data_IF_681073728243
#
_entry.id   IF_681073728243
#
_cell.length_a   1.000
_cell.length_b   1.000
_cell.length_c   1.000
_cell.angle_alpha   90.00
_cell.angle_beta   90.00
_cell.angle_gamma   90.00
#
_symmetry.space_group_name_H-M   'P 1'
#
loop_
_entity.id
_entity.type
_entity.pdbx_description
1 polymer ?
#
# COMPACT_ATOMS: atom_id res chain seq x y z
N UNK A 1 -1.46 1.36 17.45
CA UNK A 1 0.01 2.26 17.26
C UNK A 1 0.41 1.10 16.07
N UNK A 2 1.25 1.58 15.04
CA UNK A 2 1.23 0.61 13.64
C UNK A 2 3.43 0.15 14.63
N UNK A 3 3.32 -1.18 14.88
CA UNK A 3 4.88 -1.36 15.70
C UNK A 3 5.17 -2.86 14.44
N UNK A 4 6.04 -3.45 15.24
CA UNK A 4 6.88 -4.42 14.43
C UNK A 4 5.71 -5.83 14.49
N UNK A 5 4.52 -6.01 15.34
CA UNK A 5 4.15 -7.16 15.64
C UNK A 5 2.25 -7.11 14.92
N UNK A 6 2.28 -5.32 14.69
CA UNK A 6 1.20 -5.34 13.72
C UNK A 6 1.68 -5.64 12.17
N UNK A 7 2.68 -5.21 11.41
CA UNK A 7 2.75 -5.49 9.85
C UNK A 7 3.64 -6.94 10.39
N UNK A 8 4.12 -7.87 10.88
CA UNK A 8 4.75 -8.93 11.11
C UNK A 8 3.75 -10.41 11.64
N UNK A 9 2.74 -10.17 12.22
CA UNK A 9 1.41 -10.46 13.30
C UNK A 9 -0.10 -10.72 12.42
N UNK A 10 -0.81 -11.21 13.42
CA UNK A 10 -2.25 -11.25 12.56
C UNK A 10 -2.81 -10.37 12.32
N UNK A 11 -2.54 -9.39 12.88
CA UNK A 11 -3.36 -8.12 12.61
C UNK A 11 -3.26 -7.89 11.19
N UNK A 12 -1.94 -7.38 10.91
CA UNK A 12 -1.58 -7.42 9.04
C UNK A 12 -2.79 -8.48 8.37
N UNK A 13 -2.46 -9.62 8.83
CA UNK A 13 -3.46 -11.10 7.96
C UNK A 13 -4.33 -10.39 8.19
N UNK A 14 -5.19 -10.13 8.43
CA UNK A 14 -6.68 -9.54 9.12
C UNK A 14 -6.66 -9.14 8.20
N UNK A 15 -6.23 -7.80 8.30
CA UNK A 15 -6.06 -6.46 7.36
C UNK A 15 -6.80 -6.92 5.69
N UNK A 16 -5.93 -8.06 5.16
CA UNK A 16 -5.73 -8.82 4.18
C UNK A 16 -6.98 -9.54 3.64
N UNK A 17 -7.27 -10.38 4.46
CA UNK A 17 -7.83 -11.20 4.78
C UNK A 17 -9.73 -10.06 4.73
N UNK A 18 -9.34 -9.04 5.05
CA UNK A 18 -10.72 -8.48 4.76
C UNK A 18 -11.38 -7.64 3.89
N UNK A 19 -9.67 -7.34 3.43
CA UNK A 19 -9.33 -6.30 1.73
C UNK A 19 -9.77 -7.56 0.90
N UNK A 20 -9.60 -8.62 0.65
CA UNK A 20 -9.50 -9.73 -0.47
C UNK A 20 -11.23 -10.07 -0.23
N UNK A 21 -11.82 -10.44 0.95
CA UNK A 21 -13.20 -10.90 1.42
C UNK A 21 -14.52 -9.39 0.63
N UNK A 22 -13.59 -8.21 0.66
CA UNK A 22 -14.49 -6.83 0.56
C UNK A 22 -14.43 -6.98 -0.96
N UNK A 23 -13.49 -6.94 -1.83
CA UNK A 23 -13.15 -7.11 -3.15
C UNK A 23 -14.13 -8.00 -3.52
N UNK A 24 -14.09 -9.23 -3.25
CA UNK A 24 -14.95 -10.46 -3.86
C UNK A 24 -16.72 -9.80 -3.77
N UNK A 25 -16.70 -9.52 -2.42
CA UNK A 25 -18.32 -9.49 -1.91
C UNK A 25 -18.59 -8.22 -3.51
N UNK A 26 -18.03 -7.06 -3.73
CA UNK A 26 -18.25 -5.76 -4.51
C UNK A 26 -18.29 -6.71 -5.87
N UNK A 27 -17.57 -7.27 -6.16
CA UNK A 27 -17.77 -8.25 -7.63
C UNK A 27 -19.21 -9.26 -7.84
N UNK A 28 -19.33 -9.69 -6.55
CA UNK A 28 -20.73 -10.45 -6.70
C UNK A 28 -21.89 -10.02 -5.81
N UNK A 29 -22.20 -8.44 -6.15
CA UNK A 29 -23.18 -7.87 -5.44
C UNK A 29 -24.44 -8.94 -4.46
N UNK A 30 -24.57 -10.23 -5.29
CA UNK A 30 -25.93 -11.19 -4.76
C UNK A 30 -25.48 -12.12 -4.60
N UNK A 31 -24.23 -12.36 -3.70
CA UNK A 31 -23.91 -13.16 -2.78
C UNK A 31 -23.33 -12.36 -1.51
N UNK A 32 -23.06 -13.41 -0.58
CA UNK A 32 -23.15 -12.96 0.69
C UNK A 32 -21.56 -13.62 1.78
N UNK A 33 -21.24 -13.19 2.75
CA UNK A 33 -19.96 -13.69 3.54
C UNK A 33 -20.12 -14.82 4.08
N UNK A 34 -20.99 -15.65 3.87
CA UNK A 34 -21.09 -16.97 4.33
C UNK A 34 -21.25 -17.83 3.15
N UNK A 35 -21.34 -17.63 2.33
CA UNK A 35 -21.00 -18.36 0.74
C UNK A 35 -19.88 -18.99 0.62
N UNK A 36 -19.08 -17.54 0.73
CA UNK A 36 -17.27 -17.38 0.13
C UNK A 36 -16.66 -18.70 0.25
N UNK A 37 -16.97 -19.37 1.45
CA UNK A 37 -15.86 -20.71 1.41
C UNK A 37 -16.49 -22.12 0.78
N UNK A 38 -17.77 -22.00 0.35
CA UNK A 38 -18.56 -22.31 -0.94
C UNK A 38 -19.04 -22.71 -1.90
N UNK A 39 -18.68 -21.27 -2.44
CA UNK A 39 -18.80 -20.98 -3.57
C UNK A 39 -17.43 -21.07 -4.63
N UNK A 40 -17.46 -22.07 -5.56
CA UNK A 40 -15.81 -22.09 -6.47
C UNK A 40 -15.64 -20.59 -6.57
N UNK A 41 -16.69 -20.04 -7.60
CA UNK A 41 -16.59 -18.70 -8.13
C UNK A 41 -15.55 -17.90 -7.59
N UNK A 42 -16.76 -17.80 -6.10
CA UNK A 42 -15.73 -16.71 -5.73
C UNK A 42 -14.59 -17.19 -4.90
N UNK A 43 -14.26 -18.51 -4.97
CA UNK A 43 -13.22 -18.68 -4.59
C UNK A 43 -11.83 -18.94 -5.20
N UNK A 44 -12.37 -18.97 -6.60
CA UNK A 44 -11.60 -18.38 -7.60
C UNK A 44 -11.07 -17.44 -8.26
N UNK A 45 -12.18 -16.12 -8.16
CA UNK A 45 -12.12 -15.19 -7.86
C UNK A 45 -10.60 -14.69 -6.44
N UNK A 46 -10.98 -14.88 -5.51
CA UNK A 46 -10.35 -14.23 -4.53
C UNK A 46 -8.85 -14.65 -4.47
N UNK A 47 -8.71 -16.16 -5.16
CA UNK A 47 -7.36 -16.65 -5.26
C UNK A 47 -6.64 -15.87 -6.47
N UNK A 48 -7.19 -15.05 -7.18
CA UNK A 48 -6.39 -14.32 -8.55
C UNK A 48 -6.39 -12.66 -7.82
N UNK A 49 -6.76 -12.26 -6.66
CA UNK A 49 -6.90 -10.88 -6.08
C UNK A 49 -5.26 -10.67 -5.95
N UNK A 50 -4.81 -9.59 -6.07
CA UNK A 50 -3.50 -9.12 -5.66
C UNK A 50 -3.80 -8.42 -4.59
N UNK A 51 -2.71 -8.00 -3.87
CA UNK A 51 -3.04 -7.66 -2.72
C UNK A 51 -2.47 -6.44 -2.38
N UNK A 52 -2.53 -5.16 -1.92
CA UNK A 52 -1.66 -3.76 -2.25
C UNK A 52 -1.28 -3.32 -0.68
N UNK A 53 -0.27 -2.68 -0.38
CA UNK A 53 -0.47 -2.14 0.76
C UNK A 53 -0.15 -0.60 0.98
N UNK A 54 -0.41 0.18 1.26
CA UNK A 54 0.16 1.63 1.14
C UNK A 54 0.38 2.46 2.80
N UNK A 55 1.48 2.73 2.78
CA UNK A 55 1.78 3.00 4.36
C UNK A 55 1.43 4.70 4.50
N UNK A 56 1.40 5.59 5.04
CA UNK A 56 1.30 7.24 5.20
C UNK A 56 2.01 7.74 6.01
N UNK A 57 3.03 8.50 5.64
CA UNK A 57 3.78 9.29 6.97
C UNK A 57 3.47 10.43 7.38
N UNK A 58 4.36 10.86 8.73
CA UNK A 58 3.32 12.32 9.12
C UNK A 58 3.97 13.21 8.53
N UNK A 59 5.45 13.26 7.66
CA UNK A 59 5.72 14.15 6.69
C UNK A 59 4.92 14.34 5.12
N UNK A 60 3.83 14.01 5.19
CA UNK A 60 3.23 13.54 3.85
C UNK A 60 3.40 12.97 3.10
N UNK A 61 4.82 12.15 2.79
CA UNK A 61 4.74 11.17 2.22
C UNK A 61 3.91 9.82 2.04
N UNK A 62 4.32 9.21 1.05
CA UNK A 62 3.08 7.70 0.93
C UNK A 62 4.05 6.97 0.47
N UNK A 63 4.14 5.35 0.65
CA UNK A 63 5.00 4.44 0.00
C UNK A 63 3.91 3.32 -0.45
N UNK A 64 4.03 2.74 -1.48
CA UNK A 64 3.75 1.29 -1.75
C UNK A 64 4.40 -0.13 -1.12
N UNK A 65 4.55 -0.65 -0.21
CA UNK A 65 5.28 -2.00 0.17
C UNK A 65 4.84 -2.82 -0.96
N UNK A 66 6.03 -3.24 -1.89
CA UNK A 66 5.81 -4.06 -2.49
C UNK A 66 6.17 -5.83 -1.69
N UNK A 67 7.28 -5.40 -0.77
CA UNK A 67 7.47 -6.88 -0.23
C UNK A 67 8.66 -6.36 1.25
N UNK A 68 7.84 -6.64 2.51
CA UNK A 68 8.79 -6.60 3.96
C UNK A 68 10.08 -7.26 3.18
N UNK A 69 11.21 -6.35 3.70
CA UNK A 69 12.64 -7.20 4.11
C UNK A 69 12.40 -7.45 5.29
N UNK A 70 12.98 -8.82 5.45
CA UNK A 70 13.39 -9.47 6.40
C UNK A 70 14.11 -9.12 7.88
N UNK A 71 14.63 -7.88 8.33
CA UNK A 71 15.29 -7.32 8.90
C UNK A 71 14.61 -7.11 10.35
N UNK A 72 15.09 -7.99 11.33
CA UNK A 72 14.37 -8.09 12.90
C UNK A 72 14.58 -6.75 13.51
N UNK A 73 13.66 -5.49 13.10
CA UNK A 73 13.83 -4.69 14.33
C UNK A 73 12.36 -4.09 14.88
N UNK A 74 12.90 -3.43 16.32
CA UNK A 74 11.60 -2.87 17.08
C UNK A 74 11.22 -1.64 16.75
N UNK A 75 11.91 -0.93 15.98
CA UNK A 75 12.12 0.67 16.30
C UNK A 75 11.41 0.74 14.56
N UNK A 76 11.79 -0.20 13.93
CA UNK A 76 11.26 0.49 12.18
C UNK A 76 10.65 -0.50 11.30
N UNK A 77 9.95 -0.27 10.42
CA UNK A 77 9.52 -1.25 9.49
C UNK A 77 10.28 -1.09 7.98
N UNK A 78 11.16 -2.35 7.53
CA UNK A 78 12.00 -2.40 6.28
C UNK A 78 10.95 -2.47 5.49
N UNK A 79 10.98 -2.39 3.78
CA UNK A 79 10.20 -2.83 3.09
C UNK A 79 11.15 -2.49 1.50
N UNK A 80 10.52 -3.07 0.57
CA UNK A 80 10.65 -2.73 -0.26
C UNK A 80 9.43 -1.90 -1.44
N UNK A 81 9.89 -0.61 -1.88
CA UNK A 81 9.04 -0.27 -2.67
C UNK A 81 9.18 -0.37 -4.35
N UNK A 82 8.15 0.58 -4.93
CA UNK A 82 8.50 0.50 -6.65
C UNK A 82 8.01 2.25 -6.56
N UNK A 83 9.24 2.99 -7.14
CA UNK A 83 9.06 4.45 -7.38
C UNK A 83 8.06 4.39 -8.60
N UNK A 84 7.42 5.87 -8.57
CA UNK A 84 6.25 6.21 -9.20
C UNK A 84 6.85 6.62 -10.33
N UNK A 85 8.36 7.01 -10.63
CA UNK A 85 9.03 7.34 -11.66
C UNK A 85 9.25 6.35 -12.63
N UNK A 86 9.01 6.55 -13.68
CA UNK A 86 9.36 5.51 -14.58
C UNK A 86 10.56 5.75 -14.69
N UNK A 87 11.80 6.33 -14.87
CA UNK A 87 13.08 6.50 -14.90
C UNK A 87 13.90 5.85 -13.64
N UNK A 88 13.24 5.41 -12.79
CA UNK A 88 13.72 4.67 -11.57
C UNK A 88 13.25 3.06 -11.27
N UNK A 89 12.75 2.63 -12.31
CA UNK A 89 11.60 1.74 -12.30
C UNK A 89 13.01 0.33 -12.38
N UNK A 90 14.21 0.61 -12.73
CA UNK A 90 15.24 -0.56 -12.96
C UNK A 90 15.99 -0.49 -11.74
N UNK A 91 15.52 -0.11 -10.87
CA UNK A 91 16.67 -0.96 -9.18
C UNK A 91 15.51 -1.02 -8.41
N UNK A 92 16.07 -1.78 -7.42
CA UNK A 92 15.07 -1.76 -5.90
C UNK A 92 15.26 -0.86 -4.82
N UNK A 93 14.31 -0.72 -4.43
CA UNK A 93 14.51 0.72 -2.94
C UNK A 93 13.97 0.29 -2.28
N UNK A 94 14.83 -0.32 -1.25
CA UNK A 94 14.53 -0.02 0.26
C UNK A 94 14.32 0.90 1.21
N UNK A 95 13.20 1.08 1.34
CA UNK A 95 12.90 1.69 2.54
C UNK A 95 13.63 1.35 4.26
N UNK A 96 13.69 2.39 5.04
CA UNK A 96 13.78 2.07 5.95
C UNK A 96 12.65 3.44 6.79
N UNK A 97 11.60 3.12 7.75
CA UNK A 97 10.58 3.73 8.43
C UNK A 97 10.65 3.66 10.03
N UNK A 98 10.92 4.69 10.85
CA UNK A 98 10.22 4.29 11.88
C UNK A 98 9.11 4.37 12.24
N UNK A 99 8.23 3.03 13.26
CA UNK A 99 6.94 3.09 13.20
C UNK A 99 6.10 4.37 13.82
N UNK A 100 6.60 4.90 14.92
CA UNK A 100 6.08 6.32 14.76
C UNK A 100 5.94 7.47 13.79
N UNK A 101 6.51 7.30 12.90
CA UNK A 101 6.22 7.96 11.40
C UNK A 101 5.35 7.66 10.84
N UNK A 102 4.69 6.39 10.96
CA UNK A 102 3.43 5.83 10.13
C UNK A 102 2.04 6.04 10.92
N UNK A 103 1.72 6.90 9.90
CA UNK A 103 0.31 7.48 10.84
C UNK A 103 -1.37 6.98 10.17
N UNK A 104 -1.05 6.15 9.03
CA UNK A 104 -2.02 5.41 8.59
C UNK A 104 -1.44 4.10 7.64
N UNK A 105 -2.16 2.92 7.65
CA UNK A 105 -1.86 1.70 6.88
C UNK A 105 -3.59 1.80 6.15
N UNK A 106 -3.03 1.79 4.41
CA UNK A 106 -4.39 1.06 3.72
C UNK A 106 -3.71 -0.02 2.94
N UNK A 107 -4.47 -1.34 3.17
CA UNK A 107 -4.96 -2.87 2.56
C UNK A 107 -5.56 -2.76 1.69
N UNK A 108 -5.31 -2.55 0.17
CA UNK A 108 -6.68 -2.90 -1.01
C UNK A 108 -6.39 -4.25 -2.10
N UNK A 109 -7.09 -4.96 -2.16
CA UNK A 109 -7.23 -6.37 -2.74
C UNK A 109 -7.90 -5.31 -4.45
N UNK A 110 -7.18 -5.89 -5.20
CA UNK A 110 -7.33 -5.60 -6.84
C UNK A 110 -7.30 -7.00 -7.42
N UNK A 111 -8.29 -6.86 -8.70
CA UNK A 111 -8.37 -8.39 -9.68
C UNK A 111 -7.33 -7.84 -10.70
N UNK A 112 -6.69 -8.19 -11.47
CA UNK A 112 -5.44 -7.85 -12.02
C UNK A 112 -6.60 -7.45 -13.89
N UNK A 113 -7.68 -8.11 -13.83
CA UNK A 113 -8.34 -7.93 -14.83
C UNK A 113 -9.42 -6.67 -14.52
N UNK A 114 -9.61 -6.10 -13.63
CA UNK A 114 -10.31 -5.20 -13.30
C UNK A 114 -9.28 -3.69 -12.98
N UNK A 115 -8.56 -3.40 -14.42
CA UNK A 115 -7.96 -2.20 -14.39
C UNK A 115 -8.47 -1.06 -13.02
N UNK A 116 -8.00 -0.67 -12.36
CA UNK A 116 -7.82 0.75 -12.19
C UNK A 116 -7.99 1.80 -12.69
N UNK A 117 -9.40 2.45 -13.52
CA UNK A 117 -8.65 3.28 -14.43
C UNK A 117 -8.30 4.49 -14.05
N UNK A 118 -7.99 4.55 -12.69
CA UNK A 118 -7.35 5.71 -11.77
C UNK A 118 -6.77 5.16 -10.32
N UNK A 119 -5.42 4.15 -10.73
CA UNK A 119 -4.65 4.42 -9.77
C UNK A 119 -4.37 5.20 -8.94
N UNK A 120 -5.18 5.39 -7.85
CA UNK A 120 -4.40 6.80 -6.92
C UNK A 120 -3.01 6.81 -6.91
N UNK A 121 -2.76 8.12 -7.54
CA UNK A 121 -1.50 8.39 -7.75
C UNK A 121 -0.35 8.46 -6.38
N UNK A 122 0.29 7.64 -5.93
CA UNK A 122 1.39 7.40 -4.61
C UNK A 122 2.08 8.61 -4.81
N UNK A 123 1.98 9.92 -4.24
CA UNK A 123 2.61 10.71 -4.48
C UNK A 123 4.21 10.25 -2.89
N UNK A 124 4.88 9.40 -3.04
CA UNK A 124 5.87 9.06 -2.56
C UNK A 124 7.47 10.18 -2.87
N UNK A 125 7.25 10.68 -3.81
CA UNK A 125 8.44 11.77 -4.58
C UNK A 125 7.71 13.18 -4.37
N UNK A 126 7.31 14.10 -3.75
CA UNK A 126 7.19 15.33 -3.86
C UNK A 126 8.93 15.71 -4.93
N UNK A 127 8.62 16.31 -5.42
CA UNK A 127 9.96 17.20 -6.19
C UNK A 127 10.20 18.18 -4.90
N UNK A 128 11.12 18.29 -4.54
CA UNK A 128 11.78 19.60 -3.91
C UNK A 128 11.00 20.43 -4.80
N UNK A 129 9.62 21.20 -4.33
CA UNK A 129 10.04 22.95 -5.35
C UNK A 129 10.79 23.58 -3.83
N UNK A 130 12.33 24.10 -5.20
CA UNK A 130 13.10 24.84 -4.46
C UNK A 130 11.91 25.89 -4.22
N UNK A 131 12.40 27.05 -3.00
CA UNK A 131 11.54 28.01 -2.53
C UNK A 131 12.07 29.07 -3.40
N UNK A 132 10.82 29.79 -4.01
CA UNK A 132 11.13 30.56 -5.29
C UNK A 132 11.88 31.63 -4.68
N UNK A 133 13.31 32.15 -4.99
CA UNK A 133 13.63 32.73 -4.52
C UNK A 133 13.17 34.52 -5.35
N UNK A 134 13.19 35.27 -4.35
CA UNK A 134 12.46 36.33 -4.39
C UNK A 134 13.33 37.01 -5.12
N UNK A 135 12.92 37.39 -6.28
CA UNK A 135 13.52 38.71 -6.74
C UNK A 135 13.14 39.97 -6.13
N UNK A 136 14.34 40.60 -5.89
CA UNK A 136 13.84 42.36 -5.18
C UNK A 136 13.26 42.78 -6.30
N UNK A 137 12.65 43.51 -5.83
CA UNK A 137 12.00 44.70 -6.88
C UNK A 137 13.09 45.75 -7.12
N UNK A 138 13.62 45.94 -8.15
CA UNK A 138 14.30 47.36 -8.46
C UNK A 138 13.45 48.15 -8.78
N UNK A 139 13.74 49.29 -8.48
CA UNK A 139 13.21 50.54 -9.01
C UNK A 139 12.13 50.69 -10.36
#
# INVERSE_FOLDING_TARGET
MFDYDWFHGPAYDHQCLVAAQRCTLRHFPDRDETTLDSDPEMGDFQSELELRTLIYLRDGFSYEIKQFAEVPSKSHLVFECEPVDDHYKVGAFVVTVPFEEIVRVEVFAVHPSEKPEDMPQITGFRHYQEPAEGKPSRS
#
